data_IF_157443753366
#
_entry.id   IF_157443753366
#
_cell.length_a   1.000
_cell.length_b   1.000
_cell.length_c   1.000
_cell.angle_alpha   90.00
_cell.angle_beta   90.00
_cell.angle_gamma   90.00
#
_symmetry.space_group_name_H-M   'P 1'
#
loop_
_entity.id
_entity.type
_entity.pdbx_description
1 polymer ?
#
# COMPACT_ATOMS: atom_id res chain seq x y z
N UNK A 1 -27.37 12.08 3.06
CA UNK A 1 -26.39 12.86 3.76
C UNK A 1 -24.97 12.29 3.07
N UNK A 2 -24.57 13.46 2.61
CA UNK A 2 -23.13 12.83 1.59
C UNK A 2 -22.05 12.15 2.97
N UNK A 3 -21.76 10.79 3.50
CA UNK A 3 -20.89 10.34 4.32
C UNK A 3 -19.76 10.62 3.91
N UNK A 4 -18.96 11.63 4.86
CA UNK A 4 -17.24 11.91 4.32
C UNK A 4 -16.32 10.46 4.27
N UNK A 5 -16.02 10.70 3.04
CA UNK A 5 -14.91 9.72 2.84
C UNK A 5 -13.99 9.44 3.76
N UNK A 6 -14.11 8.72 4.76
CA UNK A 6 -12.70 8.28 5.73
C UNK A 6 -11.92 8.45 4.90
N UNK A 7 -10.17 9.04 5.00
CA UNK A 7 -9.27 8.20 4.22
C UNK A 7 -8.35 7.56 4.93
N UNK A 8 -8.58 6.27 4.48
CA UNK A 8 -7.52 5.16 5.09
C UNK A 8 -6.06 5.04 4.40
N UNK A 9 -5.10 5.52 5.34
CA UNK A 9 -3.65 5.63 4.85
C UNK A 9 -3.40 3.86 4.66
N UNK A 10 -2.31 3.48 3.45
CA UNK A 10 -2.17 2.12 3.00
C UNK A 10 -1.79 1.19 5.03
N UNK A 11 -1.18 1.88 5.50
CA UNK A 11 -0.62 1.15 6.98
C UNK A 11 -1.98 0.83 7.75
N UNK A 12 -2.91 1.59 7.95
CA UNK A 12 -4.22 1.48 8.30
C UNK A 12 -5.26 0.42 7.90
N UNK A 13 -5.05 0.37 6.34
CA UNK A 13 -5.70 -0.59 5.73
C UNK A 13 -4.81 -2.11 5.91
N UNK A 14 -3.76 -2.11 5.97
CA UNK A 14 -3.12 -3.33 6.49
C UNK A 14 -3.49 -3.84 7.52
N UNK A 15 -3.27 -3.07 8.96
CA UNK A 15 -3.88 -3.29 10.55
C UNK A 15 -5.23 -3.73 10.47
N UNK A 16 -5.95 -2.90 9.50
CA UNK A 16 -7.57 -3.43 9.41
C UNK A 16 -7.04 -4.84 9.02
N UNK A 17 -7.21 -5.46 7.72
CA UNK A 17 -7.23 -6.56 7.34
C UNK A 17 -6.18 -7.55 8.15
N UNK A 18 -5.36 -6.87 8.88
CA UNK A 18 -4.40 -7.83 9.96
C UNK A 18 -5.72 -8.54 11.49
N UNK A 19 -6.35 -7.50 12.32
CA UNK A 19 -7.42 -7.54 13.00
C UNK A 19 -8.29 -9.25 12.59
N UNK A 20 -8.91 -8.93 11.45
CA UNK A 20 -9.38 -10.20 10.76
C UNK A 20 -8.69 -11.50 10.29
N UNK A 21 -7.87 -11.24 9.42
CA UNK A 21 -6.93 -12.56 9.11
C UNK A 21 -6.16 -13.22 10.08
N UNK A 22 -6.13 -12.33 11.39
CA UNK A 22 -4.27 -13.24 11.84
C UNK A 22 -5.23 -13.18 13.50
N UNK A 23 -6.05 -12.43 13.83
CA UNK A 23 -6.66 -12.03 14.79
C UNK A 23 -8.30 -12.68 15.27
N UNK A 24 -8.41 -13.24 14.45
CA UNK A 24 -9.62 -13.86 13.83
C UNK A 24 -11.31 -13.03 14.14
N UNK A 25 -11.02 -11.59 14.29
CA UNK A 25 -12.23 -11.11 14.35
C UNK A 25 -13.37 -10.72 13.36
N UNK A 26 -14.49 -10.72 13.83
CA UNK A 26 -15.61 -10.84 13.00
C UNK A 26 -15.48 -9.74 12.14
N UNK A 27 -15.77 -10.04 10.54
CA UNK A 27 -15.77 -8.54 9.74
C UNK A 27 -16.65 -7.91 9.89
N UNK A 28 -18.05 -8.46 10.65
CA UNK A 28 -19.08 -7.30 10.88
C UNK A 28 -18.90 -6.09 12.28
N UNK A 29 -18.31 -6.83 13.51
CA UNK A 29 -17.92 -6.24 14.30
C UNK A 29 -16.66 -5.34 13.93
N UNK A 30 -15.66 -5.18 13.42
CA UNK A 30 -15.03 -4.65 12.34
C UNK A 30 -15.54 -3.07 11.90
N UNK A 31 -15.94 -4.05 10.70
CA UNK A 31 -16.34 -3.03 9.73
C UNK A 31 -17.51 -1.74 10.36
N UNK A 32 -17.99 -2.25 11.46
CA UNK A 32 -18.80 -1.61 12.66
C UNK A 32 -18.14 -0.47 13.14
N UNK A 33 -17.07 -1.22 13.89
CA UNK A 33 -15.74 0.15 15.00
C UNK A 33 -15.44 0.69 14.19
N UNK A 34 -14.83 0.52 13.00
CA UNK A 34 -14.12 1.88 12.08
C UNK A 34 -15.01 2.51 11.01
N UNK A 35 -16.26 2.38 10.83
CA UNK A 35 -17.47 2.80 10.11
C UNK A 35 -17.07 2.47 8.90
N UNK A 36 -16.41 1.20 8.33
CA UNK A 36 -15.95 0.84 7.28
C UNK A 36 -17.71 -0.10 6.28
N UNK A 37 -17.56 -0.38 5.34
CA UNK A 37 -18.34 -0.99 4.73
C UNK A 37 -17.88 -1.89 3.77
N UNK A 38 -18.63 -3.62 4.71
CA UNK A 38 -17.97 -4.88 4.59
C UNK A 38 -17.36 -4.76 2.90
N UNK A 39 -18.02 -4.65 2.04
CA UNK A 39 -17.72 -4.52 0.73
C UNK A 39 -16.84 -4.25 0.43
N UNK A 40 -16.05 -2.82 0.93
CA UNK A 40 -14.25 -2.20 1.00
C UNK A 40 -13.73 -2.78 1.76
N UNK A 41 -13.87 -3.71 2.86
CA UNK A 41 -13.22 -4.77 3.10
C UNK A 41 -12.74 -5.60 2.33
N UNK A 42 -13.26 -6.64 1.72
CA UNK A 42 -13.00 -7.80 0.59
C UNK A 42 -12.26 -7.48 -0.39
N UNK A 43 -12.82 -5.82 -1.04
CA UNK A 43 -12.04 -5.31 -1.93
C UNK A 43 -10.75 -4.61 -1.36
N UNK A 44 -10.35 -4.73 -0.36
CA UNK A 44 -8.67 -4.58 -0.21
C UNK A 44 -8.34 -5.37 0.23
N UNK A 45 -9.28 -6.71 0.68
CA UNK A 45 -8.52 -7.99 1.18
C UNK A 45 -8.15 -8.62 -0.11
N UNK A 46 -8.46 -8.53 -1.35
CA UNK A 46 -8.51 -8.54 -2.84
C UNK A 46 -6.94 -8.68 -3.40
N UNK A 47 -6.75 -6.56 -3.55
CA UNK A 47 -6.29 -5.82 -3.76
C UNK A 47 -4.85 -6.21 -3.16
N UNK A 48 -5.04 -6.65 -1.77
CA UNK A 48 -4.07 -6.75 -0.64
C UNK A 48 -3.27 -7.90 -1.54
N UNK A 49 -4.08 -9.42 -1.20
CA UNK A 49 -3.31 -10.47 -1.61
C UNK A 49 -2.93 -10.57 -3.07
N UNK A 50 -3.20 -9.76 -4.08
CA UNK A 50 -3.36 -9.56 -5.54
C UNK A 50 -1.39 -8.66 -5.67
N UNK A 51 -1.50 -8.05 -4.78
CA UNK A 51 -0.20 -7.32 -4.69
C UNK A 51 0.76 -7.75 -3.73
N UNK A 52 0.55 -9.20 -2.96
CA UNK A 52 1.13 -9.72 -2.04
C UNK A 52 2.37 -10.41 -2.49
N UNK A 53 2.40 -10.54 -3.59
CA UNK A 53 4.16 -11.51 -4.23
C UNK A 53 5.16 -10.64 -4.16
N UNK A 54 4.67 -9.21 -4.62
CA UNK A 54 5.77 -8.56 -4.68
C UNK A 54 6.45 -7.71 -3.27
N UNK A 55 5.85 -8.60 -2.21
CA UNK A 55 5.93 -8.43 -0.97
C UNK A 55 7.20 -9.37 -0.38
N UNK A 56 7.15 -10.67 -1.31
CA UNK A 56 8.14 -11.97 -0.94
C UNK A 56 9.66 -11.77 -2.78
N UNK A 57 9.22 -10.76 -3.71
CA UNK A 57 10.07 -10.69 -4.55
C UNK A 57 11.31 -10.08 -3.90
N UNK A 58 12.48 -11.06 -3.83
CA UNK A 58 13.72 -10.53 -3.38
C UNK A 58 14.44 -9.46 -4.60
N UNK A 59 13.85 -8.12 -3.95
CA UNK A 59 14.34 -7.09 -5.03
C UNK A 59 15.78 -7.35 -5.08
N UNK A 60 16.81 -7.85 -5.87
CA UNK A 60 17.92 -8.18 -6.60
C UNK A 60 18.34 -6.26 -6.28
N UNK A 61 19.21 -6.06 -5.93
CA UNK A 61 20.00 -4.49 -6.39
C UNK A 61 19.61 -4.41 -8.26
N UNK A 62 18.54 -3.94 -8.54
CA UNK A 62 18.93 -2.92 -9.40
C UNK A 62 19.94 -2.20 -9.50
N UNK A 63 21.21 -2.03 -10.59
CA UNK A 63 22.26 -1.23 -10.18
C UNK A 63 21.65 0.73 -10.07
N UNK A 64 20.90 0.90 -9.39
CA UNK A 64 20.42 2.08 -9.03
C UNK A 64 21.73 3.12 -8.72
N UNK A 65 22.84 2.96 -8.48
CA UNK A 65 23.91 3.29 -8.16
C UNK A 65 24.47 4.00 -9.87
N UNK A 66 24.70 3.38 -10.92
CA UNK A 66 24.83 3.40 -12.40
C UNK A 66 23.63 4.31 -12.70
N UNK A 67 22.26 4.05 -12.82
CA UNK A 67 21.12 4.77 -13.06
C UNK A 67 21.24 6.15 -12.02
N UNK A 68 21.74 6.37 -10.83
CA UNK A 68 21.89 7.67 -10.29
C UNK A 68 23.16 8.80 -10.88
N UNK A 69 24.23 7.72 -11.03
CA UNK A 69 25.52 8.22 -11.67
C UNK A 69 25.26 8.60 -13.15
N UNK A 70 24.32 8.53 -13.33
CA UNK A 70 23.62 9.28 -14.77
C UNK A 70 22.71 10.00 -14.57
N UNK A 71 22.01 10.09 -14.10
CA UNK A 71 20.78 11.05 -13.69
C UNK A 71 22.03 12.56 -13.26
N UNK A 72 22.51 12.13 -11.95
CA UNK A 72 23.42 13.28 -11.63
C UNK A 72 24.35 13.57 -12.75
N UNK A 73 25.16 13.16 -13.96
CA UNK A 73 25.65 13.24 -14.99
C UNK A 73 25.22 14.08 -15.94
N UNK A 74 23.81 14.03 -16.22
CA UNK A 74 22.69 14.56 -16.92
C UNK A 74 22.41 15.62 -16.36
N UNK A 75 22.44 15.78 -15.08
CA UNK A 75 21.66 17.11 -14.30
C UNK A 75 22.74 18.23 -14.36
N UNK A 76 23.89 17.60 -14.34
CA UNK A 76 25.56 18.46 -14.07
C UNK A 76 25.86 19.14 -15.56
N UNK A 77 25.13 18.40 -16.49
CA UNK A 77 24.98 18.73 -18.24
C UNK A 77 24.08 19.82 -18.83
N UNK A 78 22.55 19.57 -17.96
CA UNK A 78 21.28 20.60 -18.07
C UNK A 78 21.64 22.12 -17.47
N UNK A 79 22.65 21.86 -15.95
CA UNK A 79 23.01 23.51 -15.31
C UNK A 79 24.28 23.78 -16.18
N UNK A 80 25.21 23.39 -16.69
CA UNK A 80 26.21 24.33 -17.11
C UNK A 80 25.81 24.74 -18.66
N UNK A 81 24.43 24.57 -19.27
CA UNK A 81 24.33 25.60 -20.43
C UNK A 81 23.62 26.48 -20.19
#
# INVERSE_FOLDING_TARGET
MKKQRKHYTPEEKVAILRRHLLEKEPISKLCDEVGLQPTVFYRWQKEFFENGAAAFEQKRPTNHSADQERIAYLQKKIQSR
#
